data_IF_361247814538
#
_entry.id   IF_361247814538
#
_cell.length_a   1.000
_cell.length_b   1.000
_cell.length_c   1.000
_cell.angle_alpha   90.00
_cell.angle_beta   90.00
_cell.angle_gamma   90.00
#
_symmetry.space_group_name_H-M   'P 1'
#
loop_
_entity.id
_entity.type
_entity.pdbx_description
1 polymer ?
#
# COMPACT_ATOMS: atom_id res chain seq x y z
N UNK A 1 36.46 -36.32 7.20
CA UNK A 1 35.44 -34.95 6.47
C UNK A 1 34.24 -34.39 7.39
N UNK A 2 34.57 -33.56 7.94
CA UNK A 2 33.44 -32.12 8.54
C UNK A 2 32.91 -31.80 7.41
N UNK A 3 31.31 -32.39 7.02
CA UNK A 3 30.44 -31.03 6.44
C UNK A 3 30.38 -30.03 7.14
N UNK A 4 30.53 -28.88 6.93
CA UNK A 4 30.32 -27.78 7.30
C UNK A 4 28.67 -27.74 6.85
N UNK A 5 27.72 -27.72 7.62
CA UNK A 5 26.77 -27.24 6.99
C UNK A 5 26.32 -25.79 7.15
N UNK A 6 26.13 -25.21 6.28
CA UNK A 6 26.15 -23.75 5.41
C UNK A 6 24.91 -23.19 6.44
N UNK A 7 25.15 -23.21 7.77
CA UNK A 7 23.66 -22.36 7.87
C UNK A 7 22.94 -21.13 7.20
N UNK A 8 21.92 -21.60 6.71
CA UNK A 8 20.90 -20.48 6.38
C UNK A 8 21.16 -18.89 6.97
N UNK A 9 21.77 -18.13 6.59
CA UNK A 9 21.49 -16.72 7.44
C UNK A 9 20.33 -15.91 7.52
N UNK A 10 19.40 -16.88 6.24
CA UNK A 10 18.00 -16.31 6.56
C UNK A 10 17.12 -17.28 7.11
N UNK A 11 17.34 -18.18 7.72
CA UNK A 11 16.30 -18.94 8.64
C UNK A 11 15.91 -18.16 10.01
N UNK A 12 14.79 -18.42 9.90
CA UNK A 12 14.10 -18.04 11.53
C UNK A 12 14.73 -19.12 12.81
N UNK A 13 15.10 -18.07 13.99
CA UNK A 13 15.58 -18.65 14.99
C UNK A 13 15.20 -20.03 15.87
N UNK A 14 14.17 -20.32 15.23
CA UNK A 14 13.41 -21.58 15.62
C UNK A 14 11.87 -21.56 14.91
N UNK A 15 11.43 -23.13 14.68
CA UNK A 15 10.05 -22.83 13.80
C UNK A 15 8.69 -22.61 14.42
N UNK A 16 8.74 -21.17 14.76
CA UNK A 16 7.58 -20.54 14.98
C UNK A 16 7.81 -19.52 14.17
N UNK A 17 6.33 -18.96 14.74
CA UNK A 17 5.84 -17.45 14.49
C UNK A 17 6.99 -16.04 15.04
N UNK A 18 7.96 -15.55 14.47
CA UNK A 18 8.51 -15.10 14.84
C UNK A 18 8.81 -13.89 15.44
N UNK A 19 7.67 -12.97 14.97
CA UNK A 19 6.99 -11.87 15.94
C UNK A 19 6.10 -12.37 17.22
N UNK A 20 5.41 -13.30 17.52
CA UNK A 20 5.12 -13.90 18.56
C UNK A 20 6.13 -14.67 19.62
N UNK A 21 7.43 -15.10 18.51
CA UNK A 21 8.28 -15.56 19.86
C UNK A 21 8.93 -14.52 20.09
N UNK A 22 9.24 -13.43 19.74
CA UNK A 22 10.00 -12.33 20.00
C UNK A 22 9.03 -11.76 21.57
N UNK A 23 7.67 -11.77 21.31
CA UNK A 23 6.75 -11.07 22.07
C UNK A 23 6.95 -11.92 23.30
N UNK A 24 7.16 -13.41 23.41
CA UNK A 24 6.91 -14.34 24.95
C UNK A 24 8.41 -14.45 25.14
N UNK A 25 9.65 -13.94 24.54
CA UNK A 25 11.15 -14.16 24.94
C UNK A 25 10.86 -13.96 26.36
N UNK A 26 11.83 -14.41 27.00
CA UNK A 26 11.69 -14.57 28.47
C UNK A 26 13.34 -14.45 28.98
N UNK A 27 14.26 -14.51 27.67
CA UNK A 27 16.14 -14.19 27.65
C UNK A 27 16.19 -12.96 26.98
N UNK A 28 17.11 -11.77 27.11
CA UNK A 28 17.57 -10.95 26.28
C UNK A 28 18.28 -11.38 24.43
N UNK A 29 18.69 -12.46 25.15
CA UNK A 29 19.54 -12.26 24.24
C UNK A 29 18.62 -13.00 22.86
N UNK A 30 17.83 -14.26 23.51
CA UNK A 30 17.00 -14.54 22.22
C UNK A 30 16.17 -13.62 21.61
N UNK A 31 15.41 -12.16 22.89
CA UNK A 31 15.06 -11.75 22.13
C UNK A 31 15.39 -10.02 20.87
N UNK A 32 16.69 -10.30 21.40
CA UNK A 32 17.97 -9.60 20.49
C UNK A 32 17.80 -10.30 19.02
N UNK A 33 18.08 -12.01 19.31
CA UNK A 33 18.18 -12.64 17.79
C UNK A 33 17.00 -12.78 16.70
N UNK A 34 15.53 -12.96 17.59
CA UNK A 34 14.06 -12.17 16.88
C UNK A 34 14.35 -10.67 16.93
N UNK A 35 14.64 -9.84 17.36
CA UNK A 35 14.50 -8.68 17.07
C UNK A 35 15.24 -8.36 15.69
N UNK A 36 16.31 -8.87 15.91
CA UNK A 36 17.30 -8.26 14.29
C UNK A 36 16.85 -9.22 13.19
N UNK A 37 16.36 -10.49 13.38
CA UNK A 37 15.53 -11.47 12.24
C UNK A 37 14.35 -10.42 11.59
N UNK A 38 13.70 -9.97 12.49
CA UNK A 38 12.57 -9.06 12.38
C UNK A 38 13.18 -8.17 11.32
N UNK A 39 13.92 -7.22 11.91
CA UNK A 39 14.45 -5.57 11.21
C UNK A 39 15.22 -6.45 9.60
N UNK A 40 15.66 -7.31 9.78
CA UNK A 40 16.24 -7.78 8.43
C UNK A 40 15.08 -8.45 7.33
N UNK A 41 14.62 -8.97 7.96
CA UNK A 41 13.17 -9.33 6.95
C UNK A 41 12.63 -8.15 6.52
N UNK A 42 12.05 -7.19 7.61
CA UNK A 42 11.73 -5.65 7.13
C UNK A 42 12.41 -4.85 5.82
N UNK A 43 13.68 -4.84 6.24
CA UNK A 43 14.30 -4.04 5.36
C UNK A 43 14.29 -4.54 4.15
N UNK A 44 14.74 -5.63 4.05
CA UNK A 44 14.21 -6.69 2.57
C UNK A 44 13.36 -6.59 2.03
N UNK A 45 11.79 -6.56 2.48
CA UNK A 45 10.90 -6.42 2.26
C UNK A 45 10.52 -4.94 1.84
N UNK A 46 10.98 -3.57 2.36
CA UNK A 46 10.84 -2.35 2.22
C UNK A 46 11.88 -2.06 0.90
N UNK A 47 13.24 -2.98 0.62
CA UNK A 47 13.56 -3.14 -0.79
C UNK A 47 12.79 -3.46 -1.74
N UNK A 48 12.39 -4.70 -1.55
CA UNK A 48 11.68 -5.11 -2.48
C UNK A 48 10.17 -4.63 -3.11
N UNK A 49 9.35 -3.95 -1.87
CA UNK A 49 8.85 -3.24 -2.17
C UNK A 49 8.91 -1.67 -3.09
N UNK A 50 10.28 -1.30 -2.62
CA UNK A 50 10.76 -0.25 -3.62
C UNK A 50 10.95 -0.41 -4.45
N UNK A 51 11.91 -1.73 -5.00
CA UNK A 51 12.18 -1.99 -6.55
C UNK A 51 10.67 -2.53 -7.93
N UNK A 52 9.63 -2.72 -6.99
CA UNK A 52 8.58 -3.47 -7.48
C UNK A 52 7.57 -2.36 -7.46
N UNK A 53 7.67 -1.09 -6.85
CA UNK A 53 6.76 0.06 -7.32
C UNK A 53 7.75 0.65 -7.95
N UNK A 54 8.63 0.77 -8.74
CA UNK A 54 9.59 1.64 -9.28
C UNK A 54 8.92 0.91 -10.58
N UNK A 55 9.12 -0.32 -10.59
CA UNK A 55 8.91 -1.14 -11.80
C UNK A 55 7.59 -1.33 -12.35
N UNK A 56 6.77 -1.08 -11.64
CA UNK A 56 4.81 -0.60 -11.66
C UNK A 56 4.95 0.92 -12.05
N UNK A 57 5.91 1.60 -12.07
CA UNK A 57 5.80 3.20 -12.49
C UNK A 57 6.37 3.22 -13.52
N UNK A 58 7.48 2.14 -14.05
CA UNK A 58 7.61 2.38 -15.42
C UNK A 58 6.78 1.67 -16.11
N UNK A 59 6.23 0.78 -15.49
CA UNK A 59 5.65 -0.07 -16.75
C UNK A 59 4.05 1.35 -16.75
N UNK A 60 3.72 1.84 -16.09
CA UNK A 60 2.77 2.49 -16.02
C UNK A 60 2.88 4.30 -17.46
N UNK A 61 3.88 4.33 -16.88
CA UNK A 61 4.85 5.34 -17.94
C UNK A 61 4.70 5.06 -19.38
N UNK A 62 5.65 3.87 -19.51
CA UNK A 62 6.01 3.18 -20.44
C UNK A 62 4.39 2.86 -21.46
N UNK A 63 3.46 3.04 -20.90
CA UNK A 63 2.08 2.72 -21.22
C UNK A 63 1.34 3.93 -21.45
N UNK A 64 1.49 4.88 -22.61
CA UNK A 64 0.73 5.69 -22.03
C UNK A 64 -0.77 6.01 -21.98
N UNK A 65 -1.27 5.00 -22.52
CA UNK A 65 -2.81 4.37 -22.81
C UNK A 65 -3.35 4.65 -21.44
N UNK A 66 -2.65 3.76 -20.49
CA UNK A 66 -3.05 3.39 -18.82
C UNK A 66 -2.82 4.88 -18.11
N UNK A 67 -2.55 5.81 -18.30
CA UNK A 67 -2.73 7.15 -17.87
C UNK A 67 -4.53 7.32 -17.82
N UNK A 68 -4.54 7.79 -19.05
CA UNK A 68 -6.37 8.03 -19.82
C UNK A 68 -7.60 7.13 -18.78
N UNK A 69 -7.19 5.60 -18.26
CA UNK A 69 -7.91 5.07 -17.52
C UNK A 69 -8.22 5.69 -16.25
N UNK A 70 -9.36 5.22 -15.76
CA UNK A 70 -9.82 5.49 -14.34
C UNK A 70 -9.17 4.65 -13.08
N UNK A 71 -8.74 3.68 -14.15
CA UNK A 71 -8.37 2.58 -13.17
C UNK A 71 -6.97 2.42 -13.41
N UNK A 72 -6.65 1.09 -12.67
CA UNK A 72 -4.88 0.48 -13.07
C UNK A 72 -5.26 -0.91 -12.45
N UNK A 73 -4.84 -1.67 -13.46
CA UNK A 73 -4.67 -3.23 -13.32
C UNK A 73 -3.76 -3.23 -13.67
N UNK A 74 -2.59 -3.67 -12.96
CA UNK A 74 -0.90 -4.45 -13.52
C UNK A 74 -0.68 -6.13 -12.99
N UNK A 75 -0.65 -6.61 -13.84
CA UNK A 75 0.08 -8.31 -13.97
C UNK A 75 1.79 -8.25 -14.38
N UNK A 76 2.18 -8.83 -13.19
CA UNK A 76 3.38 -9.08 -13.42
C UNK A 76 3.53 -10.48 -12.53
N UNK A 77 4.31 -11.90 -13.21
CA UNK A 77 4.23 -12.64 -12.78
C UNK A 77 5.38 -13.63 -11.65
N UNK A 78 6.60 -11.88 -12.04
CA UNK A 78 7.51 -12.36 -11.39
C UNK A 78 7.60 -11.54 -9.79
N UNK A 79 6.39 -10.67 -9.52
CA UNK A 79 6.71 -10.41 -8.50
C UNK A 79 6.20 -11.07 -7.36
N UNK A 80 6.75 -10.76 -5.93
CA UNK A 80 6.16 -11.39 -4.83
C UNK A 80 4.53 -11.41 -4.27
N UNK A 81 4.06 -12.27 -4.05
CA UNK A 81 2.44 -11.91 -3.16
C UNK A 81 2.39 -11.34 -1.97
N UNK A 82 3.32 -11.14 -1.79
CA UNK A 82 2.92 -10.53 0.06
C UNK A 82 3.51 -8.98 -0.18
N UNK A 83 3.57 -8.53 -1.28
CA UNK A 83 3.70 -7.14 -1.45
C UNK A 83 3.07 -6.51 -2.55
N UNK A 84 2.11 -7.14 -3.03
CA UNK A 84 1.19 -6.52 -4.17
C UNK A 84 -0.12 -5.55 -3.50
N UNK A 85 -0.16 -5.88 -2.48
CA UNK A 85 -1.05 -5.27 -1.98
C UNK A 85 -0.36 -3.50 -1.27
N UNK A 86 0.67 -3.82 -0.95
CA UNK A 86 1.51 -2.59 -0.73
C UNK A 86 1.35 -1.64 -1.96
N UNK A 87 2.49 -2.08 -3.15
CA UNK A 87 2.18 -1.61 -4.37
C UNK A 87 1.10 -1.10 -4.95
N UNK A 88 -0.19 -1.65 -4.54
CA UNK A 88 -1.12 -1.16 -4.77
C UNK A 88 -1.65 0.01 -4.02
N UNK A 89 -1.50 0.10 -2.74
CA UNK A 89 -1.32 1.13 -2.19
C UNK A 89 -0.66 2.34 -2.53
N UNK A 90 0.86 2.14 -2.80
CA UNK A 90 1.23 3.44 -3.42
C UNK A 90 0.90 3.90 -5.04
N UNK A 91 0.61 3.11 -5.61
CA UNK A 91 0.18 3.89 -6.85
C UNK A 91 -1.11 4.21 -6.94
N UNK A 92 -1.80 3.93 -5.48
CA UNK A 92 -3.06 5.16 -5.41
C UNK A 92 -2.50 6.66 -5.01
N UNK A 93 -1.54 6.56 -4.45
CA UNK A 93 -0.49 7.65 -3.93
C UNK A 93 -0.14 8.98 -4.89
N UNK A 94 0.20 7.89 -5.86
CA UNK A 94 0.76 8.74 -7.51
C UNK A 94 -0.78 8.88 -8.19
N UNK A 95 -1.60 8.03 -8.65
CA UNK A 95 -2.41 8.03 -9.64
C UNK A 95 -4.10 8.32 -9.07
N UNK A 96 -4.09 8.52 -7.66
CA UNK A 96 -5.46 8.42 -7.00
C UNK A 96 -6.18 7.94 -7.78
N UNK A 97 -6.21 6.38 -7.76
CA UNK A 97 -7.83 5.60 -9.01
C UNK A 97 -7.52 4.26 -8.33
N UNK A 98 -8.75 3.48 -8.76
CA UNK A 98 -8.80 2.13 -8.02
C UNK A 98 -7.51 1.50 -9.01
N UNK A 99 -7.25 0.85 -7.81
CA UNK A 99 -5.72 0.16 -8.50
C UNK A 99 -5.81 -1.59 -7.83
N UNK A 100 -5.34 -2.44 -9.00
CA UNK A 100 -5.30 -4.05 -8.60
C UNK A 100 -3.92 -4.35 -8.98
N UNK A 101 -3.56 -4.63 -8.59
CA UNK A 101 -1.74 -5.70 -9.03
C UNK A 101 -2.02 -6.97 -8.40
N UNK A 102 -1.61 -7.41 -9.60
CA UNK A 102 -1.82 -9.04 -9.78
C UNK A 102 -0.62 -9.61 -9.93
N UNK A 103 -0.03 -10.72 -9.74
CA UNK A 103 1.19 -12.20 -9.63
C UNK A 103 0.61 -13.34 -9.45
N UNK A 104 2.17 -14.18 -10.06
CA UNK A 104 1.49 -15.46 -10.39
C UNK A 104 1.73 -16.20 -9.05
N UNK A 105 0.83 -17.17 -7.96
CA UNK A 105 1.81 -17.88 -7.09
C UNK A 105 0.94 -19.32 -7.07
N UNK A 106 1.56 -20.38 -7.18
CA UNK A 106 1.27 -21.09 -7.11
C UNK A 106 -0.12 -21.84 -8.14
N UNK A 107 0.59 -21.10 -9.13
CA UNK A 107 -0.27 -21.57 -10.49
C UNK A 107 -1.17 -20.91 -10.96
N UNK A 108 -1.75 -20.07 -9.97
CA UNK A 108 -3.05 -19.21 -10.11
C UNK A 108 -2.39 -17.60 -10.42
N UNK A 109 -3.36 -16.67 -11.09
CA UNK A 109 -2.88 -15.36 -10.64
C UNK A 109 -3.61 -15.25 -8.75
N UNK A 110 -2.89 -14.00 -8.54
CA UNK A 110 -3.56 -13.61 -7.87
C UNK A 110 -3.20 -12.02 -7.06
N UNK A 111 -4.14 -11.38 -6.60
CA UNK A 111 -3.96 -10.03 -6.40
C UNK A 111 -4.61 -9.14 -5.35
N UNK A 112 -3.87 -8.37 -5.42
CA UNK A 112 -4.45 -7.13 -4.31
C UNK A 112 -4.96 -5.84 -4.62
N UNK A 113 -6.13 -5.85 -4.99
CA UNK A 113 -6.57 -4.29 -5.10
C UNK A 113 -7.46 -3.64 -3.72
N UNK A 114 -7.02 -1.79 -4.34
CA UNK A 114 -7.27 -1.13 -3.47
C UNK A 114 -8.09 0.24 -4.42
N UNK A 115 -9.00 0.79 -3.02
CA UNK A 115 -9.47 2.08 -3.68
C UNK A 115 -9.40 3.50 -3.13
N UNK A 116 -10.17 4.30 -3.86
CA UNK A 116 -10.15 5.68 -3.67
C UNK A 116 -11.40 6.40 -2.63
N UNK A 117 -11.59 7.19 -1.51
CA UNK A 117 -12.11 7.39 -1.33
C UNK A 117 -13.77 7.26 -2.12
N UNK A 118 -15.07 6.98 -1.60
CA UNK A 118 -16.15 7.11 -2.28
C UNK A 118 -16.68 5.75 -2.85
N UNK A 119 -15.55 4.83 -3.95
CA UNK A 119 -16.02 4.11 -4.72
C UNK A 119 -16.04 2.74 -4.03
N UNK A 120 -17.19 2.10 -4.11
CA UNK A 120 -17.08 0.32 -4.10
C UNK A 120 -16.53 -0.16 -4.35
N UNK A 121 -14.90 -0.88 -3.81
CA UNK A 121 -14.01 -1.58 -4.96
C UNK A 121 -14.34 -3.13 -4.71
N UNK A 122 -15.33 -3.56 -3.84
CA UNK A 122 -15.86 -4.78 -3.51
C UNK A 122 -16.64 -5.08 -4.88
N UNK A 123 -17.47 -4.05 -5.15
CA UNK A 123 -18.20 -4.55 -5.69
C UNK A 123 -18.01 -4.39 -7.59
N UNK A 124 -17.11 -3.91 -7.60
CA UNK A 124 -16.57 -3.55 -8.92
C UNK A 124 -15.59 -5.17 -9.06
N UNK A 125 -14.83 -5.53 -8.05
CA UNK A 125 -14.44 -7.08 -8.36
C UNK A 125 -15.40 -8.25 -8.33
N UNK A 126 -16.65 -8.01 -7.70
CA UNK A 126 -17.70 -9.44 -7.47
C UNK A 126 -18.45 -9.02 -8.95
N UNK A 127 -18.30 -8.05 -10.02
CA UNK A 127 -18.46 -7.75 -11.04
C UNK A 127 -17.98 -8.63 -12.31
N UNK A 128 -16.61 -9.18 -11.79
CA UNK A 128 -16.09 -10.43 -12.13
C UNK A 128 -16.08 -11.37 -11.66
N UNK A 129 -17.05 -12.05 -10.90
CA UNK A 129 -17.03 -12.68 -9.88
C UNK A 129 -17.06 -14.05 -10.69
N UNK A 130 -17.41 -14.59 -11.75
CA UNK A 130 -17.29 -16.17 -12.98
C UNK A 130 -15.74 -15.70 -13.20
N UNK A 131 -15.24 -15.13 -13.70
CA UNK A 131 -13.73 -15.17 -13.89
C UNK A 131 -12.86 -15.37 -12.68
N UNK A 132 -13.28 -15.52 -11.62
CA UNK A 132 -12.34 -15.75 -10.24
C UNK A 132 -12.50 -16.76 -9.17
N UNK A 133 -11.51 -17.60 -9.20
CA UNK A 133 -11.61 -18.63 -8.42
C UNK A 133 -11.98 -18.37 -6.78
N UNK A 134 -11.32 -17.27 -6.23
CA UNK A 134 -11.78 -16.79 -5.15
C UNK A 134 -11.68 -15.12 -4.79
N UNK A 135 -12.45 -14.73 -3.98
CA UNK A 135 -12.30 -12.98 -3.89
C UNK A 135 -12.95 -12.44 -2.35
N UNK A 136 -12.60 -11.85 -1.86
CA UNK A 136 -13.12 -11.26 -0.91
C UNK A 136 -12.24 -9.74 -0.33
N UNK A 137 -13.42 -9.16 0.99
CA UNK A 137 -12.83 -7.50 0.81
C UNK A 137 -13.89 -6.79 1.49
N UNK A 138 -13.58 -5.12 1.00
CA UNK A 138 -14.69 -4.46 1.78
C UNK A 138 -14.54 -3.26 0.38
N UNK A 139 -15.58 -2.38 1.00
CA UNK A 139 -15.09 -1.22 -0.31
C UNK A 139 -13.80 -0.82 -0.90
N UNK A 140 -12.74 -0.81 0.44
CA UNK A 140 -11.19 -0.05 0.28
C UNK A 140 -10.48 -0.93 -0.35
N UNK A 141 -10.40 -2.25 0.03
CA UNK A 141 -10.03 -3.28 -0.18
C UNK A 141 -9.91 -4.50 -0.61
N UNK A 142 -9.73 -5.36 -1.81
CA UNK A 142 -10.05 -6.42 -1.78
C UNK A 142 -8.58 -7.38 -2.38
N UNK A 143 -8.91 -8.62 -1.72
CA UNK A 143 -7.88 -9.34 -2.16
C UNK A 143 -8.62 -10.50 -3.36
N UNK A 144 -7.98 -11.25 -4.63
CA UNK A 144 -8.51 -12.08 -5.52
C UNK A 144 -7.85 -13.08 -6.36
N UNK A 145 -8.41 -14.28 -6.50
CA UNK A 145 -7.72 -15.20 -6.86
C UNK A 145 -8.12 -15.74 -8.67
N UNK A 146 -7.46 -16.00 -9.83
CA UNK A 146 -8.27 -16.33 -10.70
C UNK A 146 -6.70 -16.98 -11.60
N UNK A 147 -7.68 -17.83 -12.64
CA UNK A 147 -7.09 -18.64 -13.68
C UNK A 147 -5.89 -17.51 -14.32
N UNK A 148 -4.58 -17.75 -15.18
CA UNK A 148 -4.10 -17.40 -16.26
C UNK A 148 -4.28 -16.42 -16.98
N UNK A 149 -5.29 -17.45 -17.76
CA UNK A 149 -6.43 -16.86 -19.26
C UNK A 149 -7.55 -16.13 -18.24
N UNK A 150 -8.00 -15.85 -17.81
CA UNK A 150 -9.24 -14.92 -17.11
C UNK A 150 -8.03 -13.18 -17.00
N UNK A 151 -6.92 -13.84 -17.13
CA UNK A 151 -6.27 -11.64 -16.46
C UNK A 151 -6.89 -10.87 -17.64
N UNK A 152 -6.83 -11.06 -18.72
CA UNK A 152 -6.94 -10.19 -19.93
C UNK A 152 -8.70 -9.75 -19.62
N UNK A 153 -9.66 -10.73 -19.42
CA UNK A 153 -10.83 -10.24 -19.65
C UNK A 153 -11.41 -9.85 -18.36
N UNK A 154 -10.81 -10.15 -17.12
CA UNK A 154 -10.92 -9.47 -15.97
C UNK A 154 -10.13 -7.89 -15.90
N UNK A 155 -9.00 -7.90 -16.31
CA UNK A 155 -8.55 -6.36 -16.80
C UNK A 155 -9.70 -5.23 -17.20
N UNK A 156 -10.24 -6.25 -18.45
CA UNK A 156 -11.28 -5.41 -19.81
C UNK A 156 -12.37 -4.77 -18.69
N UNK A 157 -12.97 -5.91 -17.86
CA UNK A 157 -14.02 -5.83 -17.44
C UNK A 157 -14.08 -4.89 -15.77
N UNK A 158 -13.57 -5.18 -15.03
CA UNK A 158 -12.86 -4.18 -14.23
C UNK A 158 -12.90 -2.77 -14.52
N UNK A 159 -12.27 -2.55 -15.77
CA UNK A 159 -11.78 -0.72 -16.41
C UNK A 159 -13.54 -0.14 -16.47
N UNK A 160 -14.10 -1.52 -17.61
CA UNK A 160 -15.42 -1.10 -17.87
C UNK A 160 -16.10 -0.69 -17.19
N UNK A 161 -16.43 -1.34 -15.17
CA UNK A 161 -17.31 -1.10 -14.79
C UNK A 161 -16.56 0.36 -13.90
N UNK A 162 -15.50 0.15 -13.61
CA UNK A 162 -14.81 1.68 -12.82
C UNK A 162 -15.19 2.64 -13.97
N UNK A 163 -15.03 2.86 -15.02
CA UNK A 163 -15.34 4.02 -16.23
C UNK A 163 -16.94 4.41 -15.80
N UNK A 164 -17.67 3.11 -16.18
CA UNK A 164 -19.32 3.75 -15.69
C UNK A 164 -19.89 3.96 -14.37
N UNK A 165 -19.00 3.63 -13.66
CA UNK A 165 -19.58 3.41 -12.22
C UNK A 165 -18.67 4.72 -11.08
N UNK A 166 -17.76 5.26 -11.72
CA UNK A 166 -16.84 5.70 -10.96
C UNK A 166 -17.44 7.62 -10.66
N UNK A 167 -17.74 8.08 -10.07
CA UNK A 167 -17.68 9.75 -10.23
C UNK A 167 -16.48 10.20 -10.30
N UNK A 168 -16.13 11.36 -11.56
CA UNK A 168 -14.92 12.06 -11.60
C UNK A 168 -14.27 12.90 -10.50
N UNK A 169 -15.17 13.13 -9.73
CA UNK A 169 -14.97 14.15 -8.37
C UNK A 169 -14.21 12.67 -7.26
N UNK A 170 -14.31 11.93 -7.13
CA UNK A 170 -13.78 10.86 -6.45
C UNK A 170 -12.28 10.42 -6.73
N UNK A 171 -12.02 11.30 -8.07
CA UNK A 171 -10.15 11.02 -8.84
C UNK A 171 -9.70 11.68 -8.85
N UNK A 172 -10.53 12.88 -7.38
CA UNK A 172 -9.89 14.39 -7.28
C UNK A 172 -9.38 14.44 -5.39
N UNK A 173 -7.79 14.37 -5.29
CA UNK A 173 -7.24 14.21 -3.97
C UNK A 173 -7.92 15.13 -3.35
N UNK A 174 -8.33 14.55 -2.19
CA UNK A 174 -9.05 16.02 -1.00
C UNK A 174 -8.35 15.94 0.28
N UNK A 175 -8.06 17.07 0.51
CA UNK A 175 -7.60 17.36 2.07
C UNK A 175 -8.44 17.91 2.98
N UNK A 176 -9.09 17.08 3.92
CA UNK A 176 -9.41 17.53 4.85
C UNK A 176 -9.28 18.84 5.80
N UNK A 177 -9.53 20.18 5.71
CA UNK A 177 -8.90 20.93 6.40
C UNK A 177 -9.50 21.51 7.60
N UNK A 178 -9.03 20.95 8.95
CA UNK A 178 -9.90 21.60 9.98
C UNK A 178 -10.13 22.82 10.47
N UNK A 179 -8.92 23.36 10.35
CA UNK A 179 -8.98 25.18 10.17
C UNK A 179 -8.30 25.68 9.26
N UNK A 180 -8.21 26.93 9.40
CA UNK A 180 -7.55 27.98 8.74
C UNK A 180 -6.50 29.04 10.04
N UNK A 181 -5.28 28.50 9.66
CA UNK A 181 -4.21 29.74 11.00
C UNK A 181 -3.16 30.54 10.22
N UNK A 182 -3.07 31.26 11.00
CA UNK A 182 -1.56 32.12 10.65
C UNK A 182 -0.71 31.80 11.21
N UNK A 183 0.50 32.08 10.65
CA UNK A 183 1.83 31.33 11.26
C UNK A 183 2.25 32.01 12.32
N UNK A 184 1.60 33.20 12.92
CA UNK A 184 1.56 33.64 14.09
C UNK A 184 0.93 33.25 15.17
N UNK A 185 -0.20 32.28 14.82
CA UNK A 185 -1.05 31.47 16.12
C UNK A 185 -0.54 30.37 16.41
N UNK A 186 0.76 29.88 15.52
CA UNK A 186 1.63 28.34 15.52
C UNK A 186 2.48 28.90 17.20
N UNK A 187 2.07 29.53 18.09
CA UNK A 187 2.89 29.31 19.37
C UNK A 187 2.81 28.40 20.04
N UNK A 188 4.04 27.98 20.93
CA UNK A 188 4.50 26.84 21.91
C UNK A 188 3.04 26.41 22.29
N UNK A 189 2.26 27.76 23.20
CA UNK A 189 1.10 27.36 23.58
C UNK A 189 0.16 26.45 23.17
N UNK A 190 -0.15 26.63 21.64
CA UNK A 190 -0.83 26.02 20.20
C UNK A 190 -0.22 24.64 20.60
N UNK A 191 0.55 24.46 20.01
CA UNK A 191 1.38 23.63 19.90
C UNK A 191 1.97 22.19 21.26
N UNK A 192 1.57 23.18 22.30
CA UNK A 192 1.46 22.22 23.88
C UNK A 192 -0.08 21.93 23.74
N UNK A 193 -1.09 22.58 23.61
CA UNK A 193 -2.66 22.45 23.54
C UNK A 193 -2.76 20.98 22.62
N UNK A 194 -2.22 21.23 21.41
CA UNK A 194 -2.25 20.03 19.97
C UNK A 194 -1.71 18.52 20.70
N UNK A 195 -0.41 18.49 21.22
CA UNK A 195 0.35 17.51 21.81
C UNK A 195 -0.92 16.69 22.68
N UNK A 196 -1.80 17.47 23.98
CA UNK A 196 -2.90 17.01 24.80
C UNK A 196 -3.80 16.17 23.62
N UNK A 197 -4.43 16.07 22.40
CA UNK A 197 -4.94 15.44 21.63
C UNK A 197 -4.32 14.07 21.24
N UNK A 198 -3.31 14.07 21.84
CA UNK A 198 -2.69 12.28 20.98
C UNK A 198 -2.93 11.35 22.53
N UNK A 199 -2.92 10.02 21.52
CA UNK A 199 -2.20 9.73 20.38
C UNK A 199 -3.25 10.03 19.29
N UNK A 200 -2.81 9.98 17.93
CA UNK A 200 -3.60 10.31 16.90
C UNK A 200 -3.37 8.86 16.39
N UNK A 201 -4.79 8.57 15.77
CA UNK A 201 -5.24 7.69 14.86
C UNK A 201 -6.95 7.32 14.55
N UNK A 202 -7.26 6.74 14.19
CA UNK A 202 -8.67 5.63 13.73
C UNK A 202 -9.38 6.36 14.77
N UNK A 203 -10.50 7.56 14.34
CA UNK A 203 -11.22 8.35 14.87
C UNK A 203 -11.10 9.40 15.64
N UNK A 204 -9.50 9.65 15.96
CA UNK A 204 -9.00 10.90 16.55
C UNK A 204 -7.78 11.30 15.47
N UNK A 205 -7.98 11.96 13.97
CA UNK A 205 -7.27 11.95 13.19
C UNK A 205 -6.32 13.14 13.87
N UNK A 206 -5.20 13.70 13.32
CA UNK A 206 -3.91 14.51 13.52
C UNK A 206 -5.37 15.50 12.53
N UNK A 207 -4.74 16.80 13.31
CA UNK A 207 -5.63 17.97 12.85
C UNK A 207 -4.89 18.73 11.76
N UNK A 208 -5.37 18.89 10.28
CA UNK A 208 -4.92 19.64 9.22
C UNK A 208 -5.07 21.00 9.61
N UNK A 209 -4.21 21.86 9.22
CA UNK A 209 -4.00 23.37 9.16
C UNK A 209 -3.62 23.76 7.91
N UNK A 210 -4.49 25.05 7.21
CA UNK A 210 -3.84 25.46 6.12
C UNK A 210 -3.25 27.01 6.36
N UNK A 211 -2.48 27.31 5.70
CA UNK A 211 -2.37 28.86 5.73
C UNK A 211 -2.54 29.59 4.40
N UNK A 212 -3.17 30.69 4.23
CA UNK A 212 -3.33 31.42 2.46
C UNK A 212 -2.38 32.36 2.52
N UNK A 213 -2.25 32.96 1.44
CA UNK A 213 -1.22 33.85 0.51
C UNK A 213 0.32 33.90 1.31
N UNK A 214 0.36 32.65 1.38
CA UNK A 214 2.23 32.59 2.15
C UNK A 214 2.71 32.45 0.22
N UNK A 215 4.30 33.08 0.66
CA UNK A 215 5.27 33.25 -0.46
C UNK A 215 6.45 32.59 0.10
N UNK A 216 7.32 31.95 -0.36
CA UNK A 216 8.56 31.38 -0.75
C UNK A 216 9.42 32.07 -0.42
N UNK A 217 10.54 32.89 0.51
CA UNK A 217 11.56 33.58 0.25
C UNK A 217 13.28 33.32 0.21
N UNK A 218 13.01 31.81 -0.26
CA UNK A 218 14.49 31.16 -0.55
C UNK A 218 14.23 29.84 -1.01
N UNK A 219 15.38 29.09 -1.70
CA UNK A 219 15.58 28.24 -2.12
C UNK A 219 14.22 27.42 -0.83
N UNK A 220 13.38 26.61 -1.31
CA UNK A 220 12.68 25.17 -0.40
C UNK A 220 13.51 24.21 -0.53
N UNK A 221 13.97 23.88 0.87
CA UNK A 221 14.58 22.22 1.10
C UNK A 221 13.16 21.98 1.44
N UNK A 222 13.23 20.55 1.00
CA UNK A 222 12.62 19.35 1.41
C UNK A 222 13.93 18.30 2.53
N UNK A 223 13.20 18.24 3.88
CA UNK A 223 13.72 18.11 4.97
C UNK A 223 12.15 16.73 4.91
N UNK A 224 13.18 15.37 4.45
CA UNK A 224 12.46 14.31 4.64
C UNK A 224 12.49 13.62 6.41
#
# INVERSE_FOLDING_TARGET
RMEVDSEDENAAPSGGHSAVSLMVARDDEVAREYGAFIDRSNQDRKNIDRSVTSEAHEYIECHPHMKELKSTVIYNPKWMKGIVGIVASRLIETYYRPTVVLTMSNGFVTGSARSVPGFDLYQAVESCADLLENFGGHMYAAGMTMKPDNVEEFTKRFNDYVEEHIDPEMLIPQVDIDSELLFSDITPRFRSTLARFQPFGPGNNAPVFMTRGVSNRGDALLVG
#
